data_IF_024896451036
#
_entry.id   IF_024896451036
#
_cell.length_a   1.000
_cell.length_b   1.000
_cell.length_c   1.000
_cell.angle_alpha   90.00
_cell.angle_beta   90.00
_cell.angle_gamma   90.00
#
_symmetry.space_group_name_H-M   'P 1'
#
loop_
_entity.id
_entity.type
_entity.pdbx_description
1 polymer ?
#
# COMPACT_ATOMS: atom_id res chain seq x y z
N UNK A 1 0.82 -1.83 -19.06
CA UNK A 1 0.95 -0.83 -18.71
C UNK A 1 1.47 0.31 -19.96
N UNK A 2 0.80 1.39 -20.46
CA UNK A 2 1.68 2.30 -21.06
C UNK A 2 3.02 2.91 -20.70
N UNK A 3 3.77 2.56 -21.03
CA UNK A 3 5.45 2.70 -20.60
C UNK A 3 6.15 4.20 -21.98
N UNK A 4 5.04 4.86 -22.41
CA UNK A 4 5.18 5.81 -23.56
C UNK A 4 5.81 5.46 -24.61
N UNK A 5 5.17 4.08 -24.93
CA UNK A 5 6.23 3.44 -25.96
C UNK A 5 7.02 2.48 -26.08
N UNK A 6 8.00 2.82 -24.71
CA UNK A 6 9.49 2.61 -25.03
C UNK A 6 9.44 1.33 -24.64
N UNK A 7 10.68 0.44 -24.84
CA UNK A 7 11.05 -0.56 -24.22
C UNK A 7 11.74 -0.80 -23.22
N UNK A 8 11.62 -2.22 -22.16
CA UNK A 8 12.06 -1.92 -21.01
C UNK A 8 13.70 -1.45 -20.92
N UNK A 9 14.52 -1.80 -21.97
CA UNK A 9 15.73 -1.25 -21.80
C UNK A 9 15.68 0.28 -22.04
N UNK A 10 15.21 0.64 -22.49
CA UNK A 10 15.19 2.59 -23.15
C UNK A 10 14.41 3.15 -22.20
N UNK A 11 13.82 2.55 -21.16
CA UNK A 11 13.44 2.95 -20.18
C UNK A 11 14.17 3.17 -19.09
N UNK A 12 14.51 1.96 -18.89
CA UNK A 12 16.03 1.73 -17.56
C UNK A 12 17.33 2.60 -18.30
N UNK A 13 17.54 2.83 -19.49
CA UNK A 13 17.89 3.86 -19.54
C UNK A 13 18.08 4.99 -19.27
N UNK A 14 17.09 5.50 -19.60
CA UNK A 14 16.27 7.09 -19.48
C UNK A 14 15.88 6.96 -18.02
N UNK A 15 16.08 6.07 -16.94
CA UNK A 15 15.69 6.24 -15.94
C UNK A 15 17.06 6.82 -15.39
N UNK A 16 18.28 5.41 -15.54
CA UNK A 16 19.63 5.84 -15.17
C UNK A 16 20.36 7.18 -15.85
N UNK A 17 19.86 7.58 -16.63
CA UNK A 17 20.41 9.01 -17.26
C UNK A 17 20.52 9.98 -16.21
N UNK A 18 19.04 9.87 -15.94
CA UNK A 18 18.73 11.14 -14.36
C UNK A 18 18.52 10.45 -13.39
N UNK A 19 19.24 9.43 -13.02
CA UNK A 19 19.47 8.97 -11.52
C UNK A 19 19.00 8.54 -11.03
N UNK A 20 17.98 7.78 -11.96
CA UNK A 20 16.29 7.14 -11.26
C UNK A 20 16.22 5.63 -11.33
N UNK A 21 15.73 5.22 -10.63
CA UNK A 21 15.96 3.24 -11.06
C UNK A 21 14.10 3.05 -10.57
N UNK A 22 13.85 2.05 -10.92
CA UNK A 22 12.01 1.45 -10.92
C UNK A 22 12.46 0.26 -9.73
N UNK A 23 11.81 0.44 -8.64
CA UNK A 23 11.92 -0.61 -7.41
C UNK A 23 10.98 -1.30 -7.59
N UNK A 24 9.52 -0.99 -7.72
CA UNK A 24 8.33 -1.56 -7.28
C UNK A 24 7.67 -0.99 -8.49
N UNK A 25 6.67 -1.27 -8.77
CA UNK A 25 5.09 -1.22 -9.70
C UNK A 25 4.40 -1.50 -9.11
N UNK A 26 2.95 -0.55 -9.56
CA UNK A 26 1.59 -0.58 -9.02
C UNK A 26 0.89 -1.50 -10.40
N UNK A 27 0.60 -2.49 -10.50
CA UNK A 27 -0.11 -3.36 -11.36
C UNK A 27 -1.61 -3.97 -10.74
N UNK A 28 -2.45 -3.37 -11.79
CA UNK A 28 -3.81 -4.24 -12.25
C UNK A 28 -3.65 -5.64 -11.69
N UNK A 29 -4.53 -6.74 -10.78
CA UNK A 29 -4.25 -8.27 -10.46
C UNK A 29 -4.71 -8.65 -12.12
N UNK A 30 -4.94 -8.55 -12.75
CA UNK A 30 -5.33 -9.09 -14.10
C UNK A 30 -4.07 -8.70 -15.54
N UNK A 31 -3.49 -7.51 -14.95
CA UNK A 31 -2.30 -7.61 -15.88
C UNK A 31 -1.05 -7.77 -15.16
N UNK A 32 -1.22 -8.16 -14.03
CA UNK A 32 0.49 -8.54 -13.52
C UNK A 32 1.51 -9.30 -14.12
N UNK A 33 0.57 -10.83 -14.82
CA UNK A 33 1.52 -11.88 -15.42
C UNK A 33 1.78 -11.38 -16.70
N UNK A 34 1.16 -10.33 -17.36
CA UNK A 34 1.96 -9.52 -18.66
C UNK A 34 2.51 -8.93 -18.21
N UNK A 35 2.36 -8.24 -17.29
CA UNK A 35 3.70 -6.96 -17.08
C UNK A 35 5.01 -7.69 -16.38
N UNK A 36 5.08 -9.02 -15.97
CA UNK A 36 6.28 -9.29 -15.31
C UNK A 36 7.22 -9.38 -15.85
N UNK A 37 7.15 -10.17 -17.38
CA UNK A 37 8.50 -9.98 -17.98
C UNK A 37 9.11 -8.70 -18.38
N UNK A 38 8.45 -7.72 -19.02
CA UNK A 38 8.97 -6.09 -18.76
C UNK A 38 9.72 -5.91 -17.58
N UNK A 39 8.72 -5.96 -16.61
CA UNK A 39 9.53 -5.00 -14.99
C UNK A 39 10.56 -6.08 -14.38
N UNK A 40 10.96 -7.17 -14.58
CA UNK A 40 12.13 -7.79 -14.24
C UNK A 40 12.95 -7.48 -15.40
N UNK A 41 12.95 -7.14 -16.88
CA UNK A 41 14.04 -6.45 -17.72
C UNK A 41 14.43 -5.33 -17.40
N UNK A 42 13.07 -4.07 -16.73
CA UNK A 42 13.38 -2.83 -16.30
C UNK A 42 14.02 -2.96 -14.99
N UNK A 43 14.24 -3.81 -13.97
CA UNK A 43 15.18 -4.16 -12.77
C UNK A 43 13.63 -3.83 -11.44
N UNK A 44 12.55 -3.94 -12.26
CA UNK A 44 11.81 -4.11 -10.62
C UNK A 44 11.45 -5.16 -10.23
N UNK A 45 11.85 -5.23 -8.88
CA UNK A 45 12.20 -6.60 -7.68
C UNK A 45 10.39 -6.58 -7.47
N UNK A 46 9.48 -6.07 -7.31
CA UNK A 46 7.84 -5.96 -6.63
C UNK A 46 7.18 -5.39 -7.69
N UNK A 47 6.15 -6.06 -7.87
CA UNK A 47 4.58 -5.70 -8.36
C UNK A 47 3.80 -6.22 -7.79
N UNK A 48 3.14 -5.14 -6.88
CA UNK A 48 2.27 -4.70 -5.88
C UNK A 48 0.90 -4.93 -6.65
N UNK A 49 -0.09 -5.40 -6.06
CA UNK A 49 -1.53 -4.89 -6.64
C UNK A 49 -2.17 -4.06 -5.61
N UNK A 50 -2.39 -2.49 -5.83
CA UNK A 50 -2.76 -1.52 -5.46
C UNK A 50 -4.28 -1.52 -4.48
N UNK A 51 -5.12 -2.12 -5.28
CA UNK A 51 -6.54 -1.94 -4.13
C UNK A 51 -7.46 -2.62 -4.75
N UNK A 52 -8.19 -3.67 -4.01
CA UNK A 52 -9.43 -4.57 -4.00
C UNK A 52 -10.58 -3.79 -3.34
N UNK A 53 -11.66 -4.15 -3.91
CA UNK A 53 -12.92 -4.20 -2.84
C UNK A 53 -13.31 -5.45 -2.59
N UNK A 54 -13.18 -5.83 -1.33
CA UNK A 54 -13.33 -7.22 -0.32
C UNK A 54 -15.20 -7.64 0.43
N UNK A 55 -15.99 -7.60 -0.66
CA UNK A 55 -17.11 -7.51 -0.15
C UNK A 55 -17.25 -8.57 0.86
N UNK A 56 -16.82 -9.57 0.99
CA UNK A 56 -17.02 -11.07 1.23
C UNK A 56 -15.35 -12.22 1.62
N UNK A 57 -15.31 -12.81 2.44
CA UNK A 57 -14.33 -13.90 2.69
C UNK A 57 -13.76 -14.37 1.46
N UNK A 58 -14.97 -14.61 0.52
CA UNK A 58 -14.47 -15.87 -0.40
C UNK A 58 -13.89 -14.84 -1.89
N UNK A 59 -13.84 -13.87 -2.13
CA UNK A 59 -13.67 -12.67 -2.27
C UNK A 59 -11.43 -12.59 -1.88
N UNK A 60 -11.01 -12.55 -0.67
CA UNK A 60 -10.05 -12.67 0.09
C UNK A 60 -9.60 -13.86 -0.72
N UNK A 61 -9.90 -14.73 -0.06
CA UNK A 61 -9.35 -16.24 -0.73
C UNK A 61 -8.90 -16.51 -2.02
N UNK A 62 -9.96 -15.82 -2.91
CA UNK A 62 -9.53 -15.80 -4.36
C UNK A 62 -8.26 -14.59 -5.08
N UNK A 63 -8.54 -13.68 -4.29
CA UNK A 63 -7.55 -12.52 -4.10
C UNK A 63 -5.88 -13.70 -3.90
N UNK A 64 -5.82 -14.09 -2.54
CA UNK A 64 -4.94 -14.44 -2.27
C UNK A 64 -4.24 -15.96 -3.06
N UNK A 65 -5.31 -16.40 -3.39
CA UNK A 65 -4.43 -17.48 -4.65
C UNK A 65 -4.23 -17.13 -5.66
N UNK A 66 -4.92 -15.63 -6.27
CA UNK A 66 -4.28 -15.29 -7.37
C UNK A 66 -3.03 -14.71 -7.01
N UNK A 67 -2.66 -14.32 -6.06
CA UNK A 67 -1.35 -13.73 -5.53
C UNK A 67 -0.37 -14.65 -5.50
N UNK A 68 -0.76 -16.26 -4.98
CA UNK A 68 0.16 -17.13 -5.18
C UNK A 68 0.25 -17.26 -6.38
N UNK A 69 -0.44 -17.73 -7.07
CA UNK A 69 0.23 -18.35 -8.48
C UNK A 69 1.13 -17.24 -9.38
N UNK A 70 0.40 -15.56 -9.22
CA UNK A 70 1.35 -15.01 -9.65
C UNK A 70 2.58 -14.34 -8.71
N UNK A 71 3.11 -14.70 -7.95
CA UNK A 71 4.17 -14.85 -6.73
C UNK A 71 4.95 -16.03 -7.47
N UNK A 72 4.28 -17.32 -7.46
CA UNK A 72 5.51 -18.61 -8.10
C UNK A 72 5.79 -18.09 -9.47
N UNK A 73 4.73 -17.24 -10.50
CA UNK A 73 5.18 -17.36 -11.70
C UNK A 73 6.14 -15.91 -11.49
N UNK A 74 5.96 -15.08 -10.96
CA UNK A 74 7.22 -14.04 -10.76
C UNK A 74 8.62 -14.62 -10.36
N UNK A 75 8.59 -15.22 -9.48
CA UNK A 75 9.94 -16.04 -9.06
C UNK A 75 10.77 -16.86 -9.98
N UNK A 76 10.10 -16.96 -11.18
CA UNK A 76 11.32 -17.08 -12.30
C UNK A 76 11.51 -16.04 -13.26
N UNK A 77 11.03 -14.66 -12.84
CA UNK A 77 11.61 -13.73 -13.01
C UNK A 77 12.28 -12.56 -12.02
N UNK A 78 12.76 -12.92 -10.85
CA UNK A 78 12.89 -12.81 -9.83
C UNK A 78 12.32 -11.51 -8.89
N UNK A 79 11.13 -11.84 -9.33
CA UNK A 79 9.67 -10.46 -8.68
C UNK A 79 9.30 -11.11 -8.11
N UNK A 80 8.84 -10.33 -6.45
CA UNK A 80 8.37 -10.70 -5.84
C UNK A 80 6.48 -10.12 -6.28
N UNK A 81 5.45 -10.56 -6.14
CA UNK A 81 4.21 -10.44 -6.61
C UNK A 81 3.65 -9.74 -4.70
N UNK A 82 2.67 -8.82 -4.82
CA UNK A 82 2.83 -8.26 -3.64
C UNK A 82 1.09 -7.49 -3.38
N UNK A 83 0.75 -7.36 -2.59
CA UNK A 83 -0.37 -6.56 -1.97
C UNK A 83 -0.13 -5.13 -1.12
N UNK A 84 -1.09 -3.67 -1.56
CA UNK A 84 -0.67 -2.45 -0.76
C UNK A 84 -2.12 -2.16 -0.31
N UNK A 85 -2.07 -2.14 1.15
CA UNK A 85 -3.37 -1.69 1.98
C UNK A 85 -4.07 -0.35 1.45
N UNK A 86 -5.12 -0.51 1.58
CA UNK A 86 -5.69 0.75 2.36
C UNK A 86 -6.31 0.67 3.66
N UNK A 87 -7.14 1.89 4.42
CA UNK A 87 -8.01 1.34 5.63
C UNK A 87 -8.75 0.25 5.33
N UNK A 88 -9.53 -0.15 4.13
CA UNK A 88 -10.51 -1.06 4.58
C UNK A 88 -9.86 -2.31 4.33
N UNK A 89 -9.02 -2.52 4.15
CA UNK A 89 -8.21 -3.78 4.75
C UNK A 89 -8.30 -4.50 6.13
N UNK A 90 -8.24 -3.04 6.81
CA UNK A 90 -8.10 -3.41 8.39
C UNK A 90 -9.76 -3.68 8.74
N UNK A 91 -10.57 -3.56 7.98
CA UNK A 91 -11.95 -4.27 8.51
C UNK A 91 -12.20 -5.75 8.88
N UNK A 92 -13.28 -5.88 9.39
CA UNK A 92 -13.00 -7.71 10.33
C UNK A 92 -14.02 -7.98 9.45
N UNK A 93 -13.96 -9.26 8.97
CA UNK A 93 -14.65 -9.92 8.48
C UNK A 93 -14.86 -11.78 8.66
N UNK A 94 -15.85 -11.98 9.30
CA UNK A 94 -15.80 -13.21 10.07
C UNK A 94 -14.63 -13.44 11.40
N UNK A 95 -14.26 -12.41 11.75
CA UNK A 95 -13.68 -12.49 13.17
C UNK A 95 -12.33 -12.08 12.71
N UNK A 96 -11.76 -11.80 11.66
CA UNK A 96 -10.45 -11.38 11.15
C UNK A 96 -10.31 -10.46 10.01
N UNK A 97 -9.33 -9.29 10.36
CA UNK A 97 -9.33 -8.19 9.43
C UNK A 97 -8.72 -9.06 7.99
N UNK A 98 -9.00 -8.52 7.26
CA UNK A 98 -9.33 -8.61 5.49
C UNK A 98 -7.60 -8.59 5.29
N UNK A 99 -6.83 -7.55 5.78
CA UNK A 99 -5.14 -7.39 5.87
C UNK A 99 -4.77 -8.98 6.31
N UNK A 100 -4.85 -9.32 7.62
CA UNK A 100 -4.33 -10.63 8.69
C UNK A 100 -4.93 -11.77 7.23
N UNK A 101 -5.98 -11.88 7.26
CA UNK A 101 -6.41 -13.18 6.72
C UNK A 101 -5.83 -13.15 4.94
N UNK A 102 -5.47 -11.97 4.44
CA UNK A 102 -4.04 -12.08 3.35
C UNK A 102 -2.82 -12.79 3.50
N UNK A 103 -2.65 -11.99 4.64
CA UNK A 103 -1.04 -11.95 5.19
C UNK A 103 -1.08 -13.79 5.23
N UNK A 104 -2.18 -14.35 5.77
CA UNK A 104 -2.52 -15.71 6.51
C UNK A 104 -2.12 -16.51 5.04
N UNK A 105 -3.14 -16.44 4.33
CA UNK A 105 -3.38 -17.36 2.96
C UNK A 105 -2.07 -16.96 2.24
N UNK A 106 -1.05 -16.01 2.25
CA UNK A 106 -0.08 -16.23 0.75
C UNK A 106 0.94 -16.58 1.29
N UNK A 107 1.91 -17.34 0.39
CA UNK A 107 2.93 -17.73 0.69
C UNK A 107 4.30 -16.57 0.80
N UNK A 108 4.85 -16.49 2.23
CA UNK A 108 6.04 -15.65 2.60
C UNK A 108 7.06 -15.79 1.13
N UNK A 109 7.53 -16.97 0.61
CA UNK A 109 8.20 -16.63 -0.29
C UNK A 109 8.37 -16.03 -1.55
N UNK A 110 7.05 -15.92 -1.81
CA UNK A 110 6.77 -15.22 -2.99
C UNK A 110 5.83 -13.98 -3.25
N UNK A 111 5.45 -14.04 -2.37
CA UNK A 111 4.04 -12.66 -2.06
C UNK A 111 4.69 -12.03 -0.59
N UNK A 112 4.57 -10.87 -1.03
CA UNK A 112 5.21 -9.49 -0.21
C UNK A 112 4.17 -8.86 0.22
N UNK A 113 3.87 -8.09 0.99
CA UNK A 113 2.83 -6.52 1.57
C UNK A 113 4.00 -5.34 1.34
N UNK A 114 3.07 -4.38 0.68
CA UNK A 114 3.37 -2.61 0.67
C UNK A 114 2.89 -2.30 2.03
N UNK A 115 2.99 -2.23 3.37
CA UNK A 115 1.93 -1.39 4.47
C UNK A 115 2.51 0.37 3.96
N UNK A 116 0.99 1.02 3.80
CA UNK A 116 0.96 2.30 3.77
C UNK A 116 0.38 3.00 5.19
N UNK A 117 1.07 3.49 6.30
CA UNK A 117 1.38 3.69 7.00
C UNK A 117 0.16 4.84 7.49
N UNK A 118 -0.30 5.64 6.06
CA UNK A 118 -1.14 6.72 6.49
C UNK A 118 -2.47 6.03 6.37
N UNK A 119 -2.61 5.01 5.86
CA UNK A 119 -4.10 4.58 5.69
C UNK A 119 -4.32 3.64 6.41
N UNK A 120 -3.13 3.25 7.41
CA UNK A 120 -3.22 2.15 8.71
C UNK A 120 -3.75 2.78 10.05
N UNK A 121 -2.75 4.20 9.79
CA UNK A 121 -3.45 5.12 11.03
C UNK A 121 -4.61 5.52 11.17
N UNK A 122 -5.28 5.63 9.93
CA UNK A 122 -6.81 5.80 9.88
C UNK A 122 -7.22 5.00 9.80
N UNK A 123 -6.94 3.36 9.84
CA UNK A 123 -7.58 2.50 10.25
C UNK A 123 -7.62 2.41 11.91
N UNK A 124 -6.87 2.93 12.79
CA UNK A 124 -6.72 3.11 13.76
C UNK A 124 -5.63 1.87 14.40
N UNK A 125 -4.65 1.45 13.31
CA UNK A 125 -3.78 0.42 13.53
C UNK A 125 -2.39 1.69 13.99
N UNK A 126 -1.32 1.27 14.58
CA UNK A 126 -0.17 1.29 14.47
C UNK A 126 1.01 0.70 14.02
N UNK A 127 1.56 1.25 12.81
CA UNK A 127 2.31 0.82 12.07
C UNK A 127 3.35 0.30 12.42
N UNK A 128 4.26 0.39 13.26
CA UNK A 128 5.56 0.50 13.92
C UNK A 128 4.99 -1.15 14.12
N UNK A 129 3.94 -1.53 15.08
CA UNK A 129 3.46 -2.55 15.83
C UNK A 129 2.95 -3.77 15.04
N UNK A 130 2.26 -2.82 13.92
CA UNK A 130 1.63 -3.89 12.99
C UNK A 130 3.10 -5.02 11.93
N UNK A 131 3.98 -3.84 11.57
CA UNK A 131 5.22 -4.39 10.82
C UNK A 131 5.72 -5.00 11.80
N UNK A 132 5.99 -4.94 13.42
CA UNK A 132 6.80 -5.99 13.53
C UNK A 132 6.16 -7.23 14.25
N UNK A 133 4.36 -7.25 14.32
CA UNK A 133 3.76 -8.25 14.46
C UNK A 133 3.72 -9.49 13.08
N UNK A 134 4.01 -8.76 11.80
CA UNK A 134 4.09 -9.40 10.86
C UNK A 134 5.73 -9.42 10.09
N UNK A 135 6.28 -9.65 11.07
CA UNK A 135 8.05 -9.55 10.34
C UNK A 135 8.42 -10.72 8.95
N UNK A 136 9.07 -10.18 8.38
CA UNK A 136 8.91 -10.92 7.06
C UNK A 136 8.43 -10.71 5.92
N UNK A 137 6.75 -10.18 6.02
CA UNK A 137 5.85 -9.79 5.27
C UNK A 137 5.59 -9.00 4.49
N UNK A 138 6.86 -7.81 4.58
CA UNK A 138 6.52 -6.68 4.29
C UNK A 138 7.69 -6.33 3.61
N UNK A 139 7.29 -5.58 2.11
CA UNK A 139 8.90 -5.43 1.50
C UNK A 139 9.53 -3.84 1.12
N UNK A 140 8.29 -3.19 1.27
CA UNK A 140 8.34 -1.61 1.52
C UNK A 140 7.03 -1.30 2.15
N UNK A 141 7.56 0.03 2.52
CA UNK A 141 6.69 1.03 3.14
C UNK A 141 6.36 2.30 2.63
N UNK A 142 4.68 2.49 2.32
CA UNK A 142 4.24 3.75 2.00
C UNK A 142 4.39 5.13 3.25
N UNK A 143 4.97 6.16 2.80
CA UNK A 143 5.41 6.86 4.17
C UNK A 143 4.34 8.12 3.27
N UNK A 144 3.54 7.96 4.20
CA UNK A 144 2.01 8.69 3.87
C UNK A 144 1.61 9.44 5.57
N UNK A 145 1.73 10.58 5.79
CA UNK A 145 1.31 11.55 7.02
C UNK A 145 0.11 11.13 7.28
N UNK A 146 -0.18 11.44 8.17
CA UNK A 146 -2.38 11.24 8.46
C UNK A 146 -2.10 12.48 9.57
N UNK A 147 -3.39 13.11 9.09
CA UNK A 147 -3.85 14.26 10.11
C UNK A 147 -4.07 13.61 11.73
N UNK A 148 -4.23 12.71 12.10
CA UNK A 148 -4.97 12.10 13.47
C UNK A 148 -6.10 11.80 13.22
N UNK A 149 -6.88 11.20 11.29
CA UNK A 149 -7.86 10.99 11.56
C UNK A 149 -7.90 9.48 11.53
N UNK A 150 -8.68 8.54 12.80
CA UNK A 150 -9.06 7.44 12.82
C UNK A 150 -10.59 7.08 12.61
N UNK A 151 -10.92 6.19 11.58
CA UNK A 151 -12.30 5.76 11.21
C UNK A 151 -12.42 4.81 11.69
N UNK A 152 -13.85 4.56 12.07
CA UNK A 152 -13.74 3.05 13.29
C UNK A 152 -13.87 2.21 11.57
N UNK A 153 -13.00 0.93 12.37
CA UNK A 153 -13.22 -0.59 11.22
C UNK A 153 -14.15 -1.25 12.02
N UNK A 154 -15.67 -0.90 11.79
CA UNK A 154 -16.71 -1.84 11.79
C UNK A 154 -15.95 -3.12 11.43
N UNK A 155 -16.81 -3.94 11.70
CA UNK A 155 -17.18 -5.27 11.79
C UNK A 155 -18.14 -5.31 10.25
N UNK A 156 -17.75 -5.66 9.38
CA UNK A 156 -18.65 -6.28 8.20
C UNK A 156 -19.41 -7.51 8.26
N UNK A 157 -20.54 -7.80 7.53
CA UNK A 157 -21.37 -8.53 7.38
C UNK A 157 -20.94 -8.89 5.81
N UNK A 158 -20.74 -10.49 5.50
CA UNK A 158 -20.92 -11.10 3.93
C UNK A 158 -21.67 -9.86 3.15
N UNK A 159 -21.38 -9.49 1.98
CA UNK A 159 -22.91 -8.72 1.62
C UNK A 159 -23.37 -7.49 1.56
N UNK A 160 -22.85 -6.99 2.82
CA UNK A 160 -23.46 -5.82 3.10
C UNK A 160 -22.49 -4.69 2.78
N UNK A 161 -23.44 -3.42 2.56
CA UNK A 161 -22.69 -2.05 2.26
C UNK A 161 -21.30 -1.73 3.74
N UNK A 162 -21.04 -0.47 3.33
CA UNK A 162 -20.41 -0.25 4.73
C UNK A 162 -21.18 0.08 5.96
N UNK A 163 -20.70 -0.41 6.61
CA UNK A 163 -21.61 -0.24 8.15
C UNK A 163 -20.71 0.91 8.98
N UNK A 164 -21.76 1.51 9.71
CA UNK A 164 -21.01 2.99 10.35
C UNK A 164 -20.95 1.69 12.16
N UNK A 165 -20.93 2.38 12.94
CA UNK A 165 -20.06 1.47 14.25
C UNK A 165 -21.91 1.48 15.00
N UNK A 166 -23.11 2.06 14.82
CA UNK A 166 -24.35 1.83 14.97
C UNK A 166 -25.11 0.80 14.19
N UNK A 167 -24.51 -0.10 13.50
CA UNK A 167 -24.98 -1.32 12.20
C UNK A 167 -25.70 -0.73 11.47
N UNK A 168 -25.86 0.70 10.90
CA UNK A 168 -26.69 0.87 9.85
C UNK A 168 -25.94 1.14 8.68
N UNK A 169 -26.55 0.91 7.30
CA UNK A 169 -25.55 1.30 6.17
C UNK A 169 -25.27 3.10 6.20
N UNK A 170 -24.33 3.22 5.63
CA UNK A 170 -23.91 4.91 5.23
C UNK A 170 -24.84 5.58 4.18
N UNK A 171 -25.35 6.59 4.21
CA UNK A 171 -26.25 6.83 3.00
C UNK A 171 -24.84 7.34 1.64
N UNK A 172 -25.52 7.89 0.50
CA UNK A 172 -24.36 8.48 -0.08
C UNK A 172 -23.47 9.66 -0.11
N UNK A 173 -24.52 10.35 0.68
CA UNK A 173 -24.06 11.34 0.91
C UNK A 173 -22.85 11.66 2.28
N UNK A 174 -23.32 10.38 3.42
CA UNK A 174 -22.63 10.04 4.40
C UNK A 174 -21.09 9.98 3.71
N UNK A 175 -21.36 8.58 2.79
CA UNK A 175 -20.45 8.50 2.18
C UNK A 175 -19.08 9.13 1.39
N UNK A 176 -20.06 10.01 0.94
CA UNK A 176 -19.08 11.28 0.36
C UNK A 176 -18.42 12.04 1.32
N UNK A 177 -19.08 12.69 2.75
CA UNK A 177 -18.82 13.13 3.28
C UNK A 177 -17.44 12.46 4.07
N UNK A 178 -17.48 11.16 4.88
CA UNK A 178 -16.77 10.17 4.80
C UNK A 178 -15.28 9.98 4.10
N UNK A 179 -15.56 9.99 2.48
CA UNK A 179 -14.34 9.78 1.48
C UNK A 179 -13.74 11.76 1.45
N UNK A 180 -14.49 12.61 2.30
CA UNK A 180 -13.72 14.22 2.19
C UNK A 180 -13.09 14.10 3.14
N UNK A 181 -13.33 13.57 4.07
CA UNK A 181 -12.41 13.57 5.65
C UNK A 181 -11.24 12.57 5.40
N UNK A 182 -11.37 11.34 4.99
CA UNK A 182 -10.56 10.14 4.49
C UNK A 182 -9.18 10.91 3.58
N UNK A 183 -9.97 11.60 2.73
CA UNK A 183 -8.97 12.95 1.22
C UNK A 183 -7.85 13.58 2.89
N UNK A 184 -9.01 14.38 3.06
CA UNK A 184 -7.73 15.40 4.04
C UNK A 184 -7.13 14.65 5.63
N UNK A 185 -6.98 14.28 5.39
CA UNK A 185 -6.32 13.16 6.73
C UNK A 185 -4.84 12.58 6.02
N UNK A 186 -4.61 12.77 5.11
CA UNK A 186 -3.13 12.83 4.48
C UNK A 186 -2.45 14.62 4.48
N UNK A 187 -1.01 14.72 5.24
CA UNK A 187 -1.00 15.87 5.32
C UNK A 187 0.86 16.34 5.26
N UNK A 188 0.87 17.58 5.69
CA UNK A 188 2.56 17.06 5.55
C UNK A 188 3.16 16.38 5.94
N UNK A 189 4.38 15.78 5.88
CA UNK A 189 5.19 15.21 6.80
C UNK A 189 5.75 15.76 8.10
N UNK A 190 5.47 15.34 8.83
CA UNK A 190 5.91 15.97 10.68
C UNK A 190 4.50 17.15 11.17
N UNK A 191 3.50 16.94 10.46
CA UNK A 191 2.26 17.72 10.97
C UNK A 191 1.24 16.78 11.35
N UNK A 192 1.21 15.21 11.01
CA UNK A 192 0.34 14.33 11.44
C UNK A 192 0.97 13.80 13.06
N UNK A 193 0.30 12.11 12.83
CA UNK A 193 0.83 11.52 14.46
C UNK A 193 1.10 10.08 13.86
N UNK A 194 2.01 9.89 12.77
CA UNK A 194 2.55 8.61 12.55
C UNK A 194 4.10 9.08 13.04
N UNK A 195 4.45 7.53 13.91
CA UNK A 195 5.71 7.84 14.36
C UNK A 195 6.69 7.22 13.22
N UNK A 196 7.26 8.27 12.62
CA UNK A 196 8.22 7.78 10.98
C UNK A 196 9.50 7.16 12.35
N UNK A 197 9.97 7.75 12.92
CA UNK A 197 10.90 7.16 13.58
C UNK A 197 10.85 5.47 14.11
N UNK A 198 9.65 5.29 14.61
CA UNK A 198 9.34 4.24 14.83
C UNK A 198 9.45 3.18 13.90
N UNK A 199 8.58 3.85 12.93
CA UNK A 199 7.92 2.67 11.89
C UNK A 199 9.54 2.43 10.75
N UNK A 200 9.95 3.64 10.64
CA UNK A 200 11.30 3.30 10.33
C UNK A 200 12.30 2.31 10.62
N UNK A 201 12.38 2.55 11.71
CA UNK A 201 13.47 1.98 13.11
C UNK A 201 12.21 -0.04 12.77
N UNK A 202 11.57 0.28 13.01
CA UNK A 202 10.91 -1.46 12.81
C UNK A 202 11.19 -1.90 11.37
N UNK A 203 11.05 -1.50 10.12
CA UNK A 203 11.35 -1.71 8.78
C UNK A 203 12.79 -2.01 8.63
N UNK A 204 13.47 -1.06 9.43
CA UNK A 204 14.95 -1.47 9.39
C UNK A 204 15.21 -2.65 9.78
N UNK A 205 14.64 -2.85 10.98
CA UNK A 205 15.05 -4.02 12.04
C UNK A 205 14.86 -5.78 11.16
N UNK A 206 13.79 -5.48 10.43
CA UNK A 206 13.41 -6.79 9.76
C UNK A 206 14.34 -7.14 8.29
N UNK A 207 15.41 -6.50 7.74
CA UNK A 207 16.38 -6.52 6.95
C UNK A 207 15.34 -6.93 6.19
N UNK A 208 14.35 -6.03 5.66
CA UNK A 208 13.49 -6.03 4.45
C UNK A 208 14.80 -5.20 3.13
N UNK A 209 14.75 -5.62 1.88
CA UNK A 209 14.90 -5.00 0.88
C UNK A 209 14.17 -3.41 0.80
N UNK A 210 14.23 -3.05 2.09
CA UNK A 210 13.01 -2.08 2.17
C UNK A 210 12.84 -0.81 1.22
N UNK A 211 11.92 -0.85 0.41
CA UNK A 211 11.85 0.68 -0.45
C UNK A 211 10.73 1.56 0.53
N UNK A 212 11.24 2.73 0.97
CA UNK A 212 10.27 3.70 1.24
C UNK A 212 9.76 4.36 0.48
N UNK A 213 8.26 4.67 0.52
CA UNK A 213 7.92 5.32 -0.81
C UNK A 213 6.86 6.53 -0.13
N UNK A 214 7.47 8.05 -0.45
CA UNK A 214 6.61 8.58 -0.17
C UNK A 214 5.78 9.24 -1.30
N UNK A 215 4.37 9.03 -0.59
CA UNK A 215 3.01 9.65 -0.87
C UNK A 215 2.44 10.88 -0.38
N UNK A 216 2.60 11.87 -0.95
CA UNK A 216 1.25 12.27 -0.49
C UNK A 216 0.12 13.09 -1.67
N UNK A 217 -1.09 11.98 -1.05
CA UNK A 217 -2.46 12.75 -2.15
C UNK A 217 -3.01 13.73 -1.31
N UNK A 218 -3.69 14.44 -2.45
CA UNK A 218 -4.95 15.39 -2.04
C UNK A 218 -4.20 16.33 -1.62
N UNK A 219 -3.12 16.60 -0.78
CA UNK A 219 -2.54 17.80 -0.46
C UNK A 219 -2.12 19.07 -1.40
N UNK A 220 -2.94 18.51 -2.66
CA UNK A 220 -2.49 19.41 -4.11
C UNK A 220 -3.58 20.21 -4.10
N UNK A 221 -4.21 20.48 -3.67
CA UNK A 221 -5.25 21.42 -3.81
C UNK A 221 -5.00 23.23 -3.74
N UNK A 222 -4.19 23.42 -3.02
CA UNK A 222 -3.75 24.74 -3.65
C UNK A 222 -2.17 24.80 -3.29
N UNK A 223 -1.42 23.85 -3.89
CA UNK A 223 -0.10 23.78 -4.06
C UNK A 223 0.30 22.72 -4.91
N UNK A 224 1.89 23.27 -5.81
CA UNK A 224 2.54 22.66 -6.76
C UNK A 224 3.04 21.55 -5.85
N UNK A 225 2.62 20.26 -6.86
CA UNK A 225 2.99 18.76 -6.44
C UNK A 225 4.77 18.80 -6.23
N UNK A 226 5.39 19.14 -6.77
CA UNK A 226 6.86 19.35 -7.01
C UNK A 226 7.41 20.04 -5.24
N UNK A 227 6.66 21.22 -4.98
CA UNK A 227 6.78 21.46 -3.89
C UNK A 227 7.11 21.01 -2.78
N UNK A 228 5.39 20.22 -2.75
CA UNK A 228 5.01 19.01 -1.83
C UNK A 228 6.21 18.18 -1.32
N UNK A 229 6.43 17.62 -2.52
CA UNK A 229 7.18 16.18 -2.36
C UNK A 229 8.58 16.76 -1.94
N UNK A 230 9.12 17.71 -2.05
CA UNK A 230 9.96 18.42 -1.77
C UNK A 230 10.37 18.77 -0.34
N UNK A 231 9.54 19.41 0.18
CA UNK A 231 9.12 19.57 1.51
C UNK A 231 9.01 18.01 2.16
N UNK A 232 8.22 16.73 2.11
CA UNK A 232 8.48 15.63 2.86
C UNK A 232 9.63 15.17 2.67
N UNK A 233 10.25 15.08 1.62
CA UNK A 233 11.65 14.58 1.38
C UNK A 233 12.77 15.41 2.72
N UNK A 234 12.62 16.46 2.41
CA UNK A 234 13.20 17.60 3.28
C UNK A 234 13.50 17.55 4.71
N UNK A 235 11.96 17.46 4.86
CA UNK A 235 11.48 16.82 6.37
C UNK A 235 12.42 15.27 6.74
N UNK A 236 11.76 14.52 6.12
CA UNK A 236 12.69 13.17 6.42
C UNK A 236 14.13 13.09 6.41
N UNK A 237 15.11 14.10 5.60
CA UNK A 237 16.03 13.81 5.83
C UNK A 237 16.96 14.67 6.89
N UNK A 238 15.78 15.55 7.59
CA UNK A 238 16.74 16.12 8.92
C UNK A 238 15.67 15.31 10.12
N UNK A 239 15.06 14.68 10.30
CA UNK A 239 14.82 13.93 11.41
C UNK A 239 14.70 12.40 11.56
N UNK A 240 15.49 12.02 10.62
CA UNK A 240 15.99 10.20 10.12
C UNK A 240 17.05 10.01 9.74
#
# INVERSE_FOLDING_TARGET
GDYGGMTAPELRALLRENGLWAKTAHVRLDRIGQEIPFLAELGVSHVIYPHCDFPDVNKVKRVAERLNELGKYGKAYGIKVGFHNHYDEFFVLEGQTIMDRLIELTDPETVSFQLDCGWAACAGIVPEEYLAAHAGRFSSVHIKENAGVILPCAARKTGEPYVISDGRSLTEEEAEARWTVIKNANVKMGTGNVNWRAVIKAALAQNLETTFVVERENAYADRDKEVCIAEDLAWLRENL
#
